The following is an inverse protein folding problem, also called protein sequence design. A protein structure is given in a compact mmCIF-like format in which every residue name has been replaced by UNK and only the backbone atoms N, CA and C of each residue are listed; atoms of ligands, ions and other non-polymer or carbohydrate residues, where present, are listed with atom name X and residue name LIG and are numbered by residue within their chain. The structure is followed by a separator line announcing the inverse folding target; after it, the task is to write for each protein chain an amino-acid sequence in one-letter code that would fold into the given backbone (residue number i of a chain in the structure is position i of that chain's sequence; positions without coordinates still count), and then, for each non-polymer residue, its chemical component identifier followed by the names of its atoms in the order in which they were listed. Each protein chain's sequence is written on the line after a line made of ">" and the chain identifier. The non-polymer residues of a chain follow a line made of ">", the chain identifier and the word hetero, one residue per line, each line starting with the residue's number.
data_IF_328425187598
#
_entry.id   IF_328425187598
#
_cell.length_a   1.000
_cell.length_b   1.000
_cell.length_c   1.000
_cell.angle_alpha   90.00
_cell.angle_beta   90.00
_cell.angle_gamma   90.00
#
_symmetry.space_group_name_H-M   'P 1'
#
loop_
_entity.id
_entity.type
_entity.pdbx_description
1 polymer ?
#
# COMPACT_ATOMS: atom_id res chain seq x y z
N UNK A 1 22.77 13.78 -7.84
CA UNK A 1 21.22 13.00 -8.36
C UNK A 1 21.33 11.61 -7.45
N UNK A 2 20.23 11.42 -6.41
CA UNK A 2 20.43 10.28 -5.66
C UNK A 2 19.99 9.23 -6.78
N UNK A 3 21.00 8.11 -5.94
CA UNK A 3 20.11 6.44 -6.54
C UNK A 3 19.27 6.09 -5.94
N UNK A 4 18.78 4.74 -6.60
CA UNK A 4 17.82 4.42 -6.41
C UNK A 4 18.00 3.62 -4.84
N UNK A 5 18.61 3.09 -4.76
CA UNK A 5 19.12 2.89 -3.35
C UNK A 5 19.66 3.20 -1.91
N UNK A 6 19.78 5.03 -2.54
CA UNK A 6 20.27 6.10 -1.93
C UNK A 6 18.60 6.65 -1.07
N UNK A 7 17.44 6.27 -2.51
CA UNK A 7 15.83 6.59 -1.84
C UNK A 7 15.76 5.41 -0.91
N UNK A 8 15.68 3.86 -1.22
CA UNK A 8 15.63 2.65 -0.67
C UNK A 8 15.86 2.60 0.62
N UNK A 9 16.83 3.29 1.15
CA UNK A 9 17.74 3.26 2.39
C UNK A 9 17.14 4.21 3.28
N UNK A 10 16.67 5.66 2.69
CA UNK A 10 16.26 6.48 3.47
C UNK A 10 14.44 6.14 3.39
N UNK A 11 13.93 5.07 2.42
CA UNK A 11 12.42 4.73 3.05
C UNK A 11 12.49 3.64 4.33
N UNK A 12 13.53 2.96 4.22
CA UNK A 12 13.56 1.55 5.38
C UNK A 12 13.93 2.28 6.35
N UNK A 13 14.34 3.85 6.55
CA UNK A 13 14.36 4.14 8.02
C UNK A 13 12.85 4.66 7.96
N UNK A 14 12.16 4.73 7.55
CA UNK A 14 10.48 4.90 8.06
C UNK A 14 10.05 3.59 8.31
N UNK A 15 10.02 2.83 7.60
CA UNK A 15 9.57 1.32 7.41
C UNK A 15 10.69 0.57 6.93
N UNK A 16 11.42 -0.10 8.33
CA UNK A 16 11.75 -1.09 8.19
C UNK A 16 11.23 -2.44 7.39
N UNK A 17 12.15 -2.99 6.67
CA UNK A 17 11.93 -4.76 6.32
C UNK A 17 11.30 -5.28 6.98
N UNK A 18 12.17 -5.06 8.61
CA UNK A 18 11.88 -6.24 9.85
C UNK A 18 10.50 -6.19 10.31
N UNK A 19 10.11 -5.16 9.82
CA UNK A 19 8.14 -4.72 10.54
C UNK A 19 7.33 -5.30 8.92
N UNK A 20 8.00 -6.33 8.00
CA UNK A 20 7.25 -6.96 7.16
C UNK A 20 6.45 -8.25 7.15
N UNK A 21 5.72 -8.87 7.22
CA UNK A 21 5.15 -9.98 7.41
C UNK A 21 6.10 -10.82 6.82
N UNK A 22 6.06 -12.09 7.25
CA UNK A 22 6.97 -13.57 6.86
C UNK A 22 6.50 -13.98 5.31
N UNK A 23 5.34 -13.67 5.14
CA UNK A 23 4.75 -14.03 3.38
C UNK A 23 5.12 -13.27 2.40
N UNK A 24 5.68 -12.16 2.81
CA UNK A 24 5.52 -10.37 1.65
C UNK A 24 6.62 -10.66 1.23
N UNK A 25 6.85 -9.82 0.31
CA UNK A 25 7.82 -9.19 -0.69
C UNK A 25 7.96 -7.66 -0.47
N UNK A 26 7.80 -6.93 0.12
CA UNK A 26 8.88 -5.64 0.16
C UNK A 26 10.03 -5.43 -0.53
N UNK A 27 10.33 -4.22 -0.83
CA UNK A 27 11.86 -3.91 -1.05
C UNK A 27 12.07 -3.19 -2.48
N UNK A 28 13.01 -3.22 -2.82
CA UNK A 28 13.36 -2.81 -4.03
C UNK A 28 13.87 -4.16 -5.17
N UNK A 29 12.67 -4.16 -5.72
CA UNK A 29 12.07 -5.23 -6.36
C UNK A 29 12.32 -4.97 -7.88
N UNK A 30 12.77 -4.17 -8.19
CA UNK A 30 13.43 -3.55 -9.89
C UNK A 30 14.48 -3.01 -9.64
N UNK A 31 15.69 -2.81 -10.06
CA UNK A 31 16.72 -2.19 -10.08
C UNK A 31 17.61 -2.25 -11.59
N UNK A 32 17.27 -1.02 -12.08
CA UNK A 32 17.75 -0.43 -13.26
C UNK A 32 19.02 0.40 -13.03
N UNK A 33 19.49 0.48 -11.75
CA UNK A 33 21.14 1.18 -11.83
C UNK A 33 21.19 2.68 -12.29
N UNK A 34 19.67 3.12 -12.30
CA UNK A 34 20.18 4.69 -12.99
C UNK A 34 19.80 5.66 -11.72
N UNK A 35 20.61 6.97 -11.77
CA UNK A 35 19.96 7.86 -11.33
C UNK A 35 18.77 8.36 -11.38
N UNK A 36 17.98 9.00 -10.11
CA UNK A 36 16.66 8.75 -9.78
C UNK A 36 16.47 10.17 -9.80
N UNK A 37 15.31 11.70 -11.11
CA UNK A 37 15.21 13.06 -10.90
C UNK A 37 13.79 12.46 -10.62
N UNK A 38 13.20 11.85 -10.69
CA UNK A 38 11.88 11.95 -10.82
C UNK A 38 11.35 10.46 -10.02
N UNK A 39 10.24 11.00 -8.94
CA UNK A 39 9.43 9.65 -8.52
C UNK A 39 8.11 9.59 -9.00
N UNK A 40 7.42 8.56 -8.98
CA UNK A 40 5.85 8.57 -9.44
C UNK A 40 5.43 7.68 -8.61
N UNK A 41 4.81 7.82 -7.53
CA UNK A 41 3.88 6.96 -6.13
C UNK A 41 2.75 6.51 -6.93
N UNK A 42 2.68 5.59 -6.56
CA UNK A 42 1.12 4.50 -6.92
C UNK A 42 0.29 3.43 -6.32
N UNK A 43 -0.40 3.35 -6.23
CA UNK A 43 -0.79 1.67 -4.70
C UNK A 43 -0.52 0.68 -6.06
N UNK A 44 -0.49 0.40 -6.81
CA UNK A 44 -0.28 -0.48 -7.93
C UNK A 44 0.40 -0.01 -9.35
N UNK A 45 1.41 -1.20 -9.26
CA UNK A 45 2.14 -1.19 -10.45
C UNK A 45 1.66 -1.95 -12.43
N UNK A 46 0.29 -0.73 -12.60
CA UNK A 46 0.47 -1.60 -13.90
C UNK A 46 1.13 -1.63 -15.01
N UNK A 47 0.72 -1.84 -16.41
CA UNK A 47 1.16 -1.46 -17.63
C UNK A 47 0.75 -0.23 -18.38
N UNK A 48 0.31 0.72 -17.67
CA UNK A 48 -0.86 1.72 -17.68
C UNK A 48 -0.12 2.79 -16.79
N UNK A 49 0.76 2.39 -15.87
CA UNK A 49 1.07 3.17 -14.49
C UNK A 49 2.82 3.64 -14.81
N UNK A 50 3.28 2.07 -16.00
CA UNK A 50 4.13 2.36 -16.25
C UNK A 50 4.75 2.57 -17.50
N UNK A 51 3.30 3.49 -18.36
CA UNK A 51 3.46 4.22 -19.55
C UNK A 51 3.02 5.90 -19.20
N UNK A 52 2.61 5.83 -17.89
CA UNK A 52 2.72 7.64 -17.45
C UNK A 52 4.03 7.57 -16.78
N UNK A 53 4.43 6.84 -16.04
CA UNK A 53 5.80 7.26 -15.26
C UNK A 53 7.08 7.49 -16.67
N UNK A 54 6.95 6.61 -17.94
CA UNK A 54 7.72 6.65 -18.80
C UNK A 54 7.74 7.91 -19.91
N UNK A 55 6.54 8.17 -19.64
CA UNK A 55 5.94 9.36 -20.70
C UNK A 55 6.01 10.74 -19.38
N UNK A 56 6.18 10.54 -18.35
CA UNK A 56 6.46 11.52 -17.29
C UNK A 56 7.87 11.42 -17.22
N UNK A 57 8.76 10.80 -17.47
CA UNK A 57 10.59 10.75 -17.30
C UNK A 57 11.08 10.25 -16.04
N UNK A 58 9.88 9.59 -15.44
CA UNK A 58 10.37 8.84 -14.28
C UNK A 58 11.14 7.77 -14.00
N UNK A 59 12.39 7.90 -12.78
CA UNK A 59 13.28 6.26 -12.95
C UNK A 59 12.89 5.87 -12.00
N UNK A 60 12.03 6.06 -11.35
CA UNK A 60 11.79 5.14 -9.87
C UNK A 60 10.39 4.88 -9.99
N UNK A 61 9.15 3.96 -9.92
CA UNK A 61 7.97 3.93 -9.21
C UNK A 61 8.14 3.42 -7.83
N UNK A 62 7.39 3.83 -6.61
CA UNK A 62 6.89 3.84 -5.16
C UNK A 62 5.76 2.94 -5.31
N UNK A 63 5.94 1.93 -4.88
CA UNK A 63 4.18 1.07 -4.88
C UNK A 63 3.88 1.19 -3.61
N UNK A 64 2.83 1.11 -3.23
CA UNK A 64 2.24 -0.37 -2.24
C UNK A 64 1.91 -1.67 -1.88
N UNK A 65 1.68 -1.99 -3.65
CA UNK A 65 1.51 -3.29 -3.64
C UNK A 65 2.44 -3.86 -4.20
N UNK A 66 3.44 -5.29 -3.97
CA UNK A 66 4.38 -5.62 -4.96
C UNK A 66 4.19 -5.70 -6.37
N UNK A 67 5.43 -5.06 -7.47
CA UNK A 67 4.87 -5.72 -8.59
C UNK A 67 5.40 -7.41 -8.77
N UNK A 68 6.29 -7.53 -7.76
CA UNK A 68 6.54 -9.20 -7.81
C UNK A 68 6.09 -9.83 -6.56
N UNK A 69 5.33 -10.61 -6.16
CA UNK A 69 4.84 -11.18 -5.30
C UNK A 69 5.29 -11.83 -5.28
N UNK A 70 5.32 -13.73 -5.76
CA UNK A 70 5.90 -14.47 -5.59
C UNK A 70 7.35 -14.88 -6.77
N UNK A 71 8.38 -15.70 -6.72
CA UNK A 71 9.27 -16.23 -7.40
C UNK A 71 9.12 -16.27 -8.76
N UNK A 72 9.93 -15.64 -9.89
CA UNK A 72 9.78 -15.36 -11.03
C UNK A 72 9.70 -16.39 -11.76
N UNK A 73 8.81 -17.52 -12.86
CA UNK A 73 10.04 -18.87 -13.01
C UNK A 73 10.23 -18.19 -14.63
N UNK A 74 9.68 -16.64 -15.28
CA UNK A 74 9.84 -16.94 -16.76
C UNK A 74 9.59 -15.42 -16.70
N UNK A 75 9.97 -14.54 -17.46
CA UNK A 75 9.64 -13.12 -17.90
C UNK A 75 9.24 -13.31 -19.22
N UNK A 76 8.02 -12.70 -19.82
CA UNK A 76 7.95 -11.87 -21.21
C UNK A 76 7.27 -10.43 -21.45
N UNK A 77 7.51 -10.28 -22.21
CA UNK A 77 6.91 -8.77 -22.38
C UNK A 77 5.22 -8.50 -22.08
N UNK A 78 4.96 -9.49 -21.55
CA UNK A 78 3.51 -9.20 -21.15
C UNK A 78 3.33 -8.85 -19.53
N UNK A 79 4.82 -9.27 -18.95
CA UNK A 79 4.77 -9.02 -17.49
C UNK A 79 5.19 -7.53 -17.17
N UNK A 80 4.52 -6.79 -15.82
CA UNK A 80 5.04 -5.36 -15.76
C UNK A 80 6.68 -5.58 -15.21
N UNK A 81 7.11 -5.99 -14.51
CA UNK A 81 8.49 -6.39 -13.87
C UNK A 81 9.10 -6.20 -15.23
N UNK A 82 9.07 -6.93 -16.21
CA UNK A 82 9.87 -7.08 -17.90
C UNK A 82 9.83 -5.62 -18.63
N UNK A 83 8.16 -4.75 -18.54
CA UNK A 83 8.42 -3.56 -19.31
C UNK A 83 9.22 -2.87 -18.33
N UNK A 84 9.31 -2.37 -16.99
CA UNK A 84 9.93 -1.92 -15.97
C UNK A 84 11.28 -1.81 -16.67
N UNK A 85 11.94 -2.91 -16.55
CA UNK A 85 13.19 -3.18 -17.30
C UNK A 85 13.60 -2.71 -18.50
N UNK A 86 12.84 -2.53 -19.65
CA UNK A 86 12.82 -2.40 -21.10
C UNK A 86 12.62 -0.91 -20.82
N UNK A 87 11.88 -0.15 -20.44
CA UNK A 87 11.79 1.26 -19.59
C UNK A 87 12.89 2.32 -19.02
N UNK A 88 13.61 0.99 -18.49
CA UNK A 88 14.54 1.71 -17.43
C UNK A 88 14.33 2.21 -16.04
N UNK A 89 13.29 1.57 -15.72
CA UNK A 89 12.17 2.17 -14.71
C UNK A 89 12.50 1.25 -13.12
N UNK A 90 12.93 1.42 -12.53
CA UNK A 90 13.20 1.20 -11.03
C UNK A 90 12.03 1.11 -10.18
N UNK A 91 11.61 0.10 -9.45
CA UNK A 91 10.81 -0.14 -8.38
C UNK A 91 10.63 -0.77 -7.26
N UNK A 92 10.37 0.14 -6.27
CA UNK A 92 10.28 -0.41 -4.74
C UNK A 92 8.98 -0.21 -4.05
N UNK A 93 8.80 -1.14 -3.48
CA UNK A 93 7.74 -1.68 -2.81
C UNK A 93 8.07 -1.42 -1.12
N UNK A 94 6.47 -1.05 -0.69
CA UNK A 94 6.40 -0.64 0.56
C UNK A 94 5.33 -0.93 1.22
N UNK A 95 5.16 -2.22 1.40
CA UNK A 95 4.06 -2.84 1.73
C UNK A 95 3.43 -3.07 3.24
N UNK A 96 3.51 -3.95 3.52
CA UNK A 96 3.25 -4.37 5.05
C UNK A 96 4.23 -3.96 6.07
N UNK A 97 5.33 -3.99 5.99
CA UNK A 97 6.02 -2.81 6.62
C UNK A 97 5.74 -1.49 6.63
N UNK A 98 5.12 -1.06 5.80
CA UNK A 98 4.53 0.10 6.04
C UNK A 98 3.15 0.70 6.25
N UNK A 99 2.21 -0.53 6.33
CA UNK A 99 0.89 -0.75 7.16
C UNK A 99 1.41 -0.48 8.83
N UNK A 100 2.50 -1.15 9.08
CA UNK A 100 2.90 -1.93 10.75
C UNK A 100 3.79 -0.77 11.06
N UNK A 101 4.48 0.20 10.17
CA UNK A 101 5.19 1.03 10.95
C UNK A 101 4.63 2.23 11.67
N UNK A 102 5.68 3.30 12.22
CA UNK A 102 4.76 4.04 12.94
C UNK A 102 4.85 5.42 11.73
N UNK A 103 3.99 6.15 11.84
CA UNK A 103 3.01 7.02 10.91
C UNK A 103 2.53 6.60 9.89
N UNK A 104 2.85 5.00 9.81
CA UNK A 104 2.74 4.31 8.64
C UNK A 104 1.10 4.09 8.14
N UNK A 105 0.59 3.41 7.36
CA UNK A 105 -0.85 3.35 6.45
C UNK A 105 -1.69 3.76 7.81
N UNK A 106 -2.01 2.09 8.67
CA UNK A 106 -2.66 2.19 9.52
C UNK A 106 -2.68 3.15 10.72
N UNK A 107 -1.96 4.14 10.66
CA UNK A 107 -1.82 5.58 11.38
C UNK A 107 -2.81 6.65 10.87
N UNK A 108 -2.27 6.69 9.95
CA UNK A 108 -2.92 7.98 8.94
C UNK A 108 -4.10 7.12 8.77
N UNK A 109 -4.90 5.88 8.62
CA UNK A 109 -6.07 5.85 8.59
C UNK A 109 -7.01 5.88 10.05
N UNK A 110 -5.67 5.75 10.80
CA UNK A 110 -6.63 5.95 12.21
C UNK A 110 -6.77 7.34 12.86
N UNK A 111 -6.08 8.06 12.13
CA UNK A 111 -6.01 9.69 12.59
C UNK A 111 -6.99 9.99 11.62
N UNK A 112 -7.57 9.83 10.11
CA UNK A 112 -8.24 10.13 9.00
C UNK A 112 -9.65 9.72 9.92
N UNK A 113 -10.01 8.75 10.79
CA UNK A 113 -10.84 8.59 11.56
C UNK A 113 -11.20 8.86 12.60
N UNK A 114 -10.59 10.10 12.82
CA UNK A 114 -10.43 10.61 14.31
C UNK A 114 -10.58 9.38 15.22
N UNK A 115 -9.81 8.24 15.58
CA UNK A 115 -9.17 7.37 16.38
C UNK A 115 -8.11 8.14 17.30
N UNK A 116 -8.79 7.69 18.25
CA UNK A 116 -7.62 8.19 19.78
C UNK A 116 -7.32 7.21 20.81
N UNK A 117 -6.25 6.89 21.43
CA UNK A 117 -6.63 5.85 22.81
C UNK A 117 -6.00 4.87 22.20
N UNK A 118 -5.66 4.59 20.78
CA UNK A 118 -5.35 2.94 20.06
C UNK A 118 -3.94 2.64 20.38
N UNK A 119 -4.26 1.20 19.96
CA UNK A 119 -3.09 0.13 20.02
C UNK A 119 -2.95 -0.26 19.45
N UNK A 120 -1.54 -1.05 18.79
CA UNK A 120 -1.16 -2.13 18.23
C UNK A 120 -1.80 -4.10 18.59
N UNK A 121 -2.80 -4.37 16.98
CA UNK A 121 -3.07 -5.50 17.02
C UNK A 121 -2.73 -6.36 16.24
N UNK A 122 -3.01 -7.75 15.63
CA UNK A 122 -2.92 -8.65 14.48
C UNK A 122 -1.37 -8.36 14.44
N UNK A 123 -0.30 -8.59 15.86
CA UNK A 123 0.84 -8.86 14.63
C UNK A 123 1.66 -7.71 14.29
N UNK A 124 1.02 -6.12 14.56
CA UNK A 124 1.04 -4.83 13.67
C UNK A 124 0.53 -4.38 12.40
N UNK A 125 -0.59 -5.20 12.17
CA UNK A 125 -1.32 -5.31 11.01
C UNK A 125 -2.59 -4.27 11.40
N UNK A 126 -2.65 -4.15 12.38
CA UNK A 126 -3.97 -3.02 12.64
C UNK A 126 -3.93 -2.17 13.67
N UNK A 127 -4.83 -1.06 14.06
CA UNK A 127 -5.19 -0.04 15.08
C UNK A 127 -6.23 -0.15 15.54
N UNK A 128 -6.25 -0.96 16.98
CA UNK A 128 -7.60 -0.63 17.55
C UNK A 128 -7.79 0.80 18.43
N UNK A 129 -8.28 1.26 18.60
CA UNK A 129 -8.82 2.55 19.78
C UNK A 129 -10.15 3.20 19.79
N UNK A 130 -9.80 4.19 20.45
CA UNK A 130 -11.68 5.07 20.93
C UNK A 130 -11.95 6.05 19.30
N UNK A 131 -13.19 6.18 19.40
CA UNK A 131 -13.96 7.29 18.03
C UNK A 131 -14.86 8.04 19.15
N UNK A 132 -14.95 9.49 18.74
CA UNK A 132 -16.01 10.39 19.45
C UNK A 132 -17.29 9.60 19.15
N UNK A 133 -18.06 9.19 19.85
CA UNK A 133 -19.27 8.83 19.60
C UNK A 133 -19.88 9.02 18.23
N UNK A 134 -20.25 7.89 17.63
CA UNK A 134 -20.70 8.36 16.06
C UNK A 134 -21.58 6.80 15.55
N UNK A 135 -22.65 7.11 15.40
CA UNK A 135 -23.57 5.93 14.61
C UNK A 135 -22.73 5.08 13.22
N UNK A 136 -23.19 3.99 13.33
CA UNK A 136 -22.83 3.22 12.34
C UNK A 136 -22.98 3.67 10.63
N UNK A 137 -24.37 4.07 10.61
CA UNK A 137 -24.13 3.97 9.63
C UNK A 137 -23.56 6.18 9.11
N UNK A 138 -23.19 6.45 10.11
CA UNK A 138 -22.75 7.74 10.06
C UNK A 138 -20.80 7.75 9.64
N UNK A 139 -20.52 6.69 10.68
CA UNK A 139 -18.84 6.06 10.48
C UNK A 139 -18.64 5.83 8.70
N UNK A 140 -20.09 5.02 8.42
CA UNK A 140 -20.04 4.50 7.07
C UNK A 140 -19.58 5.31 6.21
N UNK A 141 -20.70 6.46 6.19
CA UNK A 141 -20.73 7.66 5.51
C UNK A 141 -19.41 8.32 5.31
N UNK A 142 -18.92 8.88 5.88
CA UNK A 142 -17.77 9.26 6.55
C UNK A 142 -16.49 8.42 6.05
N UNK A 143 -16.47 7.02 6.09
CA UNK A 143 -15.61 6.03 5.41
C UNK A 143 -15.37 6.40 3.73
N UNK A 144 -17.04 6.17 3.51
CA UNK A 144 -16.81 6.53 1.63
C UNK A 144 -16.65 7.51 1.45
N UNK A 145 -17.06 8.86 2.19
CA UNK A 145 -16.67 10.02 1.34
C UNK A 145 -14.84 10.35 1.44
N UNK A 146 -14.23 9.79 2.73
CA UNK A 146 -12.74 9.90 2.70
C UNK A 146 -11.75 9.26 1.62
N UNK A 147 -12.69 7.64 1.52
CA UNK A 147 -11.67 6.74 1.00
C UNK A 147 -11.95 6.42 -0.49
N UNK A 148 -13.35 7.65 -1.07
CA UNK A 148 -13.31 7.75 -2.44
C UNK A 148 -14.37 6.59 -2.88
N UNK A 149 -14.30 5.80 -2.27
CA UNK A 149 -14.57 4.31 -2.90
C UNK A 149 -16.60 4.36 -2.75
N UNK A 150 -17.02 4.47 -4.09
CA UNK A 150 -18.51 4.01 -4.36
C UNK A 150 -18.64 2.52 -3.59
N UNK A 151 -19.67 2.83 -2.80
CA UNK A 151 -20.12 1.58 -2.31
C UNK A 151 -21.25 0.64 -3.47
N UNK A 152 -21.81 0.86 -4.60
CA UNK A 152 -22.74 1.04 -5.52
C UNK A 152 -22.11 0.34 -6.47
N UNK A 153 -21.11 -1.06 -6.57
CA UNK A 153 -21.15 -1.76 -7.60
C UNK A 153 -20.17 -3.10 -7.76
N UNK A 154 -20.49 -4.19 -7.52
CA UNK A 154 -19.83 -5.71 -7.44
C UNK A 154 -19.51 -5.78 -9.17
N UNK A 155 -17.85 -5.07 -9.40
CA UNK A 155 -17.36 -5.40 -10.40
C UNK A 155 -16.10 -5.55 -9.89
N UNK A 156 -14.98 -6.32 -9.92
CA UNK A 156 -13.59 -7.15 -10.00
C UNK A 156 -12.62 -4.96 -10.03
N UNK A 157 -12.59 -5.47 -8.92
CA UNK A 157 -11.38 -4.52 -8.09
C UNK A 157 -12.21 -4.75 -6.80
N UNK A 158 -10.70 -4.77 -6.13
CA UNK A 158 -10.44 -4.53 -4.39
C UNK A 158 -11.46 -4.38 -3.74
N UNK A 159 -12.23 -5.45 -3.09
CA UNK A 159 -13.43 -4.24 -2.40
C UNK A 159 -12.48 -4.10 -1.04
N UNK A 160 -12.52 -3.32 -0.75
CA UNK A 160 -12.01 -2.28 1.07
C UNK A 160 -13.21 -2.77 1.62
N UNK A 161 -13.30 -3.92 2.43
CA UNK A 161 -14.53 -4.63 3.13
C UNK A 161 -13.81 -3.73 4.64
N UNK A 162 -14.70 -2.44 5.45
CA UNK A 162 -14.95 -2.43 6.41
C UNK A 162 -15.88 -3.14 7.07
N UNK A 163 -15.23 -3.94 8.07
CA UNK A 163 -15.92 -4.83 9.35
C UNK A 163 -15.89 -4.11 10.34
N UNK A 164 -17.74 -3.38 10.45
CA UNK A 164 -17.85 -3.18 11.93
C UNK A 164 -18.28 -3.88 12.64
N UNK A 165 -17.19 -4.12 14.22
CA UNK A 165 -17.49 -4.69 14.95
C UNK A 165 -18.52 -3.61 16.47
N UNK A 166 -20.04 -3.84 16.36
CA UNK A 166 -20.98 -2.98 17.23
C UNK A 166 -20.55 -3.42 18.79
N UNK A 167 -19.70 -2.97 19.61
CA UNK A 167 -19.53 -3.47 21.08
C UNK A 167 -20.52 -2.62 21.36
N UNK A 168 -21.42 -1.83 21.20
CA UNK A 168 -22.03 -1.23 22.12
C UNK A 168 -22.14 0.27 22.39
N UNK A 169 -20.52 0.82 22.71
CA UNK A 169 -20.00 1.77 22.84
C UNK A 169 -18.68 1.75 22.15
N UNK A 170 -18.27 0.91 21.50
CA UNK A 170 -16.77 1.24 20.56
C UNK A 170 -16.65 0.35 19.49
N UNK A 171 -16.30 1.54 18.59
CA UNK A 171 -16.37 1.15 17.02
C UNK A 171 -15.00 0.64 16.95
N UNK A 172 -14.90 -0.67 16.55
CA UNK A 172 -13.64 -1.09 16.27
C UNK A 172 -13.45 -1.24 14.57
N UNK A 173 -12.83 -0.51 13.64
CA UNK A 173 -12.19 -0.31 12.09
C UNK A 173 -11.42 -1.57 12.44
N UNK A 174 -11.20 -2.51 12.14
CA UNK A 174 -10.16 -3.50 11.09
C UNK A 174 -10.03 -3.18 9.84
N UNK A 175 -8.94 -2.65 9.93
CA UNK A 175 -8.46 -3.29 8.27
C UNK A 175 -7.85 -4.80 7.89
N UNK A 176 -8.63 -5.33 7.01
CA UNK A 176 -8.35 -6.77 6.19
C UNK A 176 -7.18 -6.45 5.56
N UNK A 177 -6.40 -6.54 5.55
CA UNK A 177 -5.62 -6.58 4.39
C UNK A 177 -6.42 -7.55 2.99
N UNK A 178 -6.63 -7.26 2.09
CA UNK A 178 -6.78 -8.02 1.07
C UNK A 178 -6.03 -8.43 0.48
N UNK A 179 -5.73 -10.17 0.56
CA UNK A 179 -4.73 -10.42 0.08
C UNK A 179 -5.51 -11.20 -1.41
N UNK A 180 -5.49 -10.84 -2.61
CA UNK A 180 -6.02 -11.13 -3.61
C UNK A 180 -5.31 -12.50 -4.17
N UNK A 181 -7.25 -13.21 -4.10
CA UNK A 181 -7.17 -14.50 -5.04
C UNK A 181 -5.63 -14.45 -5.87
N UNK A 182 -4.51 -15.01 -6.06
CA UNK A 182 -4.15 -15.74 -7.08
C UNK A 182 -4.70 -16.61 -7.73
N UNK A 183 -5.29 -16.42 -8.96
CA UNK A 183 -5.81 -17.26 -10.00
C UNK A 183 -4.61 -17.29 -11.14
#
# INVERSE_FOLDING_TARGET
>A
MATTNDIYAEMQRYAPLELAESWDNPGLLVDCGREVSRVLVTLDITPEVVEEAAAGGCELIVSHHPVIFSPLKKLTPRDVSFQLVQKGISAICMHTNLDAAEGGVNEVLAGIFGMWDWEVFADGCGRVGEVDPITVPELARKAQAVLGGRCNRPRSGPAVQVKFADTGKTVTVSYTHLTLPTT
#
